data_IF_911769480286
#
_entry.id   IF_911769480286
#
_cell.length_a   1.000
_cell.length_b   1.000
_cell.length_c   1.000
_cell.angle_alpha   90.00
_cell.angle_beta   90.00
_cell.angle_gamma   90.00
#
_symmetry.space_group_name_H-M   'P 1'
#
loop_
_entity.id
_entity.type
_entity.pdbx_description
1 polymer ?
#
# COMPACT_ATOMS: atom_id res chain seq x y z
N UNK A 1 -12.62 -3.65 22.45
CA UNK A 1 -11.33 -3.14 21.59
C UNK A 1 -10.05 -4.50 21.61
N UNK A 2 -9.73 -4.34 20.06
CA UNK A 2 -8.69 -5.72 20.04
C UNK A 2 -7.44 -4.87 20.56
N UNK A 3 -6.33 -5.89 21.31
CA UNK A 3 -5.39 -5.50 21.52
C UNK A 3 -4.75 -5.86 20.66
N UNK A 4 -4.10 -4.74 20.15
CA UNK A 4 -3.16 -4.48 18.69
C UNK A 4 -1.97 -5.11 18.62
N UNK A 5 -1.64 -5.18 19.96
CA UNK A 5 -0.35 -5.36 20.57
C UNK A 5 0.44 -6.76 20.57
N UNK A 6 0.56 -7.56 19.20
CA UNK A 6 1.27 -8.16 19.14
C UNK A 6 1.80 -8.35 17.85
N UNK A 7 3.07 -9.30 17.70
CA UNK A 7 4.00 -8.84 16.57
C UNK A 7 3.72 -10.25 15.97
N UNK A 8 3.69 -10.13 14.73
CA UNK A 8 3.60 -11.22 13.69
C UNK A 8 5.07 -11.88 13.56
N UNK A 9 4.71 -13.33 13.95
CA UNK A 9 6.83 -14.01 13.88
C UNK A 9 7.28 -13.87 12.53
N UNK A 10 8.01 -13.83 12.06
CA UNK A 10 9.20 -13.31 11.35
C UNK A 10 9.83 -14.78 10.96
N UNK A 11 9.65 -15.16 9.59
CA UNK A 11 10.75 -16.50 9.05
C UNK A 11 11.72 -15.85 8.79
N UNK A 12 13.11 -15.99 9.46
CA UNK A 12 14.71 -16.32 8.94
C UNK A 12 14.88 -16.25 7.31
N UNK A 13 13.74 -17.00 6.72
CA UNK A 13 14.09 -17.35 5.45
C UNK A 13 13.24 -16.68 4.46
N UNK A 14 12.29 -15.79 4.66
CA UNK A 14 11.74 -14.97 3.94
C UNK A 14 12.30 -13.66 4.01
N UNK A 15 12.58 -12.93 2.51
CA UNK A 15 12.58 -11.46 2.47
C UNK A 15 11.94 -10.43 3.08
N UNK A 16 12.62 -9.72 3.75
CA UNK A 16 11.68 -8.23 4.25
C UNK A 16 10.99 -7.43 2.93
N UNK A 17 9.57 -7.07 3.22
CA UNK A 17 9.07 -6.42 2.37
C UNK A 17 8.51 -4.98 3.36
N UNK A 18 8.30 -3.91 2.44
CA UNK A 18 7.03 -3.20 3.13
C UNK A 18 5.95 -2.99 2.12
N UNK A 19 4.98 -2.57 2.37
CA UNK A 19 3.31 -2.42 2.10
C UNK A 19 3.09 -1.37 2.08
N UNK A 20 3.05 -0.65 0.98
CA UNK A 20 2.28 0.83 1.19
C UNK A 20 1.08 0.94 0.18
N UNK A 21 0.46 1.91 0.68
CA UNK A 21 -0.86 2.30 -0.25
C UNK A 21 -0.56 3.85 -0.82
N UNK A 22 -1.46 3.54 -1.93
CA UNK A 22 -1.23 4.97 -2.93
C UNK A 22 -2.05 5.93 -2.50
N UNK A 23 -3.18 5.92 -2.62
CA UNK A 23 -4.04 6.98 -2.28
C UNK A 23 -4.03 7.74 -1.37
N UNK A 24 -3.75 8.87 -1.37
CA UNK A 24 -3.45 9.59 0.22
C UNK A 24 -2.62 9.11 0.85
N UNK A 25 -1.63 7.85 0.47
CA UNK A 25 -0.28 7.63 1.10
C UNK A 25 1.18 7.87 0.81
N UNK A 26 0.91 7.52 -0.55
CA UNK A 26 2.10 7.91 -1.65
C UNK A 26 1.73 8.82 -2.66
N UNK A 27 0.30 9.15 -3.08
CA UNK A 27 -0.15 9.83 -4.42
C UNK A 27 -1.30 10.63 -3.38
N UNK A 28 -0.91 12.00 -3.82
CA UNK A 28 -2.01 12.67 -3.38
C UNK A 28 -2.66 13.23 -4.63
N UNK A 29 -4.26 13.00 -4.95
CA UNK A 29 -5.27 13.10 -5.57
C UNK A 29 -5.65 14.99 -5.55
N UNK A 30 -4.94 15.65 -5.64
CA UNK A 30 -5.65 16.94 -5.77
C UNK A 30 -6.82 17.28 -6.40
N UNK A 31 -7.82 17.81 -6.08
CA UNK A 31 -8.58 18.45 -7.26
C UNK A 31 -9.20 16.99 -8.06
N UNK A 32 -9.38 16.16 -8.04
CA UNK A 32 -10.11 14.71 -8.98
C UNK A 32 -10.86 14.05 -8.04
N UNK A 33 -11.71 13.23 -8.95
CA UNK A 33 -12.60 12.40 -8.50
C UNK A 33 -11.72 11.09 -8.07
N UNK A 34 -12.24 10.33 -6.87
CA UNK A 34 -11.44 8.37 -6.98
C UNK A 34 -11.40 7.98 -8.25
N UNK A 35 -12.54 8.58 -8.98
CA UNK A 35 -12.47 7.45 -10.39
C UNK A 35 -12.09 8.09 -11.34
N UNK A 36 -11.67 9.31 -11.74
CA UNK A 36 -10.92 10.02 -12.75
C UNK A 36 -9.61 9.64 -13.08
N UNK A 37 -9.09 8.46 -13.30
CA UNK A 37 -8.05 7.57 -13.86
C UNK A 37 -7.51 8.56 -14.56
N UNK A 38 -7.83 9.14 -15.78
CA UNK A 38 -7.16 9.86 -16.69
C UNK A 38 -6.22 10.68 -16.37
N UNK A 39 -6.86 11.78 -14.56
CA UNK A 39 -6.57 12.80 -13.91
C UNK A 39 -5.06 12.02 -13.00
N UNK A 40 -4.66 10.87 -12.91
CA UNK A 40 -3.82 10.19 -12.05
C UNK A 40 -2.58 10.15 -12.12
N UNK A 41 -2.06 10.75 -13.64
CA UNK A 41 -0.73 11.32 -14.11
C UNK A 41 -0.76 12.60 -13.13
N UNK A 42 -1.08 13.37 -12.78
CA UNK A 42 -1.53 14.41 -12.59
C UNK A 42 -1.49 14.61 -10.45
N UNK A 43 -0.99 13.33 -10.36
CA UNK A 43 -1.31 13.27 -8.49
C UNK A 43 0.14 13.78 -8.16
N UNK A 44 0.33 14.34 -6.61
CA UNK A 44 1.34 14.64 -6.44
C UNK A 44 2.08 13.88 -5.31
N UNK A 45 3.04 13.64 -5.66
CA UNK A 45 3.95 12.47 -4.77
C UNK A 45 4.19 13.23 -3.56
N UNK A 46 3.65 12.11 -2.48
CA UNK A 46 4.00 13.08 -0.90
C UNK A 46 5.51 12.28 -1.00
N UNK A 47 6.33 13.49 -1.34
CA UNK A 47 7.87 12.88 -1.28
C UNK A 47 8.16 12.65 0.59
N UNK A 48 7.41 12.84 1.36
CA UNK A 48 7.99 12.38 2.80
C UNK A 48 7.99 10.48 2.61
N UNK A 49 6.87 10.38 2.28
CA UNK A 49 6.27 9.06 2.21
C UNK A 49 7.46 8.24 1.20
N UNK A 50 7.52 9.10 0.28
CA UNK A 50 8.40 8.66 -0.48
C UNK A 50 10.18 8.11 -0.27
N UNK A 51 10.66 9.16 0.38
CA UNK A 51 11.70 9.14 1.02
C UNK A 51 11.87 7.91 2.33
N UNK A 52 11.22 7.90 2.95
CA UNK A 52 10.96 6.89 3.88
C UNK A 52 11.59 5.06 2.76
N UNK A 53 10.18 5.54 2.21
CA UNK A 53 10.38 4.03 1.16
C UNK A 53 11.28 3.61 0.33
N UNK A 54 12.07 4.48 -0.21
CA UNK A 54 13.24 4.35 -0.87
C UNK A 54 14.45 4.54 0.23
N UNK A 55 14.38 4.81 1.24
CA UNK A 55 15.26 4.42 2.08
C UNK A 55 15.02 3.13 2.62
N UNK A 56 14.05 2.60 2.99
CA UNK A 56 14.14 1.03 3.08
C UNK A 56 14.45 0.24 1.94
N UNK A 57 13.74 0.34 0.66
CA UNK A 57 14.70 0.12 -0.27
C UNK A 57 16.41 -0.19 -0.29
N UNK A 58 17.02 0.77 -0.12
CA UNK A 58 18.02 1.20 0.13
C UNK A 58 18.52 -0.01 1.37
N UNK A 59 18.20 -0.47 2.22
CA UNK A 59 18.40 -1.35 3.42
C UNK A 59 17.81 -2.46 2.82
N UNK A 60 17.41 -3.16 1.75
CA UNK A 60 17.57 -4.11 1.27
C UNK A 60 15.83 -4.86 1.50
N UNK A 61 14.73 -3.97 1.57
CA UNK A 61 13.89 -3.97 2.04
C UNK A 61 12.77 -4.22 0.44
N UNK A 62 12.11 -5.33 -0.06
CA UNK A 62 11.31 -5.55 -1.01
C UNK A 62 10.28 -4.15 -0.84
N UNK A 63 9.45 -3.43 -1.99
CA UNK A 63 8.45 -2.56 -1.66
C UNK A 63 7.29 -3.47 -2.69
N UNK A 64 6.43 -3.14 -1.66
CA UNK A 64 4.86 -3.64 -2.18
C UNK A 64 3.72 -2.91 -2.16
N UNK A 65 3.46 -2.11 -3.53
CA UNK A 65 2.20 -1.46 -3.68
C UNK A 65 1.09 -2.02 -3.71
N UNK A 66 0.18 -1.62 -2.59
CA UNK A 66 -1.20 -2.29 -2.71
C UNK A 66 -2.27 -1.08 -2.35
N UNK A 67 -3.17 -0.96 -3.07
CA UNK A 67 -4.32 -0.34 -3.75
C UNK A 67 -5.46 -1.01 -4.00
N UNK A 68 -6.33 -0.13 -3.70
CA UNK A 68 -7.75 0.02 -3.80
C UNK A 68 -8.37 0.25 -5.45
N UNK A 69 -7.51 0.55 -6.11
CA UNK A 69 -7.92 0.89 -7.98
C UNK A 69 -7.77 -0.06 -8.42
N UNK A 70 -8.54 -0.19 -9.05
CA UNK A 70 -8.66 -1.20 -10.44
C UNK A 70 -8.06 -1.48 -11.44
N UNK A 71 -7.77 -2.55 -11.60
CA UNK A 71 -6.81 -3.21 -12.66
C UNK A 71 -6.79 -2.27 -13.95
N UNK A 72 -7.96 -1.51 -14.20
CA UNK A 72 -8.08 -1.22 -15.77
C UNK A 72 -7.33 0.30 -15.77
N UNK A 73 -7.04 0.95 -14.15
CA UNK A 73 -5.90 2.03 -14.52
C UNK A 73 -4.46 1.44 -13.89
N UNK A 74 -4.21 0.16 -14.13
CA UNK A 74 -2.92 -0.41 -14.22
C UNK A 74 -2.35 0.55 -15.11
N UNK A 75 -2.07 1.12 -16.46
CA UNK A 75 -1.07 1.44 -16.96
C UNK A 75 -0.74 2.86 -16.56
N UNK A 76 -1.71 3.77 -16.37
CA UNK A 76 -1.68 5.12 -16.01
C UNK A 76 -0.87 5.12 -14.25
N UNK A 77 -1.37 4.06 -13.23
CA UNK A 77 -0.46 4.03 -12.24
C UNK A 77 1.09 3.52 -12.43
N UNK A 78 1.18 2.66 -13.14
CA UNK A 78 2.49 2.13 -13.53
C UNK A 78 3.76 3.55 -14.22
N UNK A 79 2.65 3.96 -15.13
CA UNK A 79 3.16 5.57 -15.58
C UNK A 79 3.93 6.39 -14.52
N UNK A 80 2.84 6.53 -13.77
CA UNK A 80 2.71 7.67 -12.76
C UNK A 80 4.26 7.34 -11.90
N UNK A 81 3.79 6.04 -10.95
CA UNK A 81 5.37 5.35 -10.48
C UNK A 81 6.65 5.37 -10.54
N UNK A 82 6.64 5.03 -12.39
CA UNK A 82 7.99 5.39 -12.68
C UNK A 82 8.23 6.22 -13.04
N UNK A 83 7.66 7.69 -12.86
CA UNK A 83 8.18 8.96 -13.21
C UNK A 83 8.39 9.40 -11.64
N UNK A 84 7.89 9.03 -10.48
CA UNK A 84 7.63 9.81 -9.60
C UNK A 84 8.42 8.80 -8.06
N UNK A 85 8.50 7.22 -8.01
CA UNK A 85 8.94 6.51 -6.85
C UNK A 85 10.05 6.11 -7.77
N UNK A 86 10.31 5.74 -8.66
CA UNK A 86 11.99 5.77 -9.28
C UNK A 86 12.50 4.68 -8.58
N UNK A 87 12.43 3.48 -7.83
CA UNK A 87 13.06 2.42 -7.82
C UNK A 87 11.52 0.98 -8.00
N UNK A 88 12.37 0.05 -7.34
CA UNK A 88 11.71 -1.43 -7.97
C UNK A 88 10.44 -1.67 -6.59
N UNK A 89 9.50 -1.71 -7.50
CA UNK A 89 8.14 -2.22 -6.65
C UNK A 89 7.53 -3.15 -7.81
N UNK A 90 6.88 -3.91 -6.51
CA UNK A 90 5.39 -5.08 -6.82
C UNK A 90 4.47 -4.34 -6.77
N UNK A 91 3.13 -4.63 -7.71
CA UNK A 91 2.13 -3.46 -7.38
C UNK A 91 0.82 -4.32 -7.75
N UNK A 92 -0.17 -4.43 -6.60
CA UNK A 92 -0.99 -4.73 -6.69
C UNK A 92 -2.23 -4.48 -6.15
N UNK A 93 -3.67 -5.06 -7.15
CA UNK A 93 -4.14 -4.10 -7.81
C UNK A 93 -5.70 -4.88 -7.33
N UNK A 94 -7.16 -4.21 -7.46
CA UNK A 94 -8.28 -4.40 -7.09
C UNK A 94 -8.64 -4.98 -8.00
N UNK A 95 -8.91 -6.29 -8.78
CA UNK A 95 -9.53 -7.10 -10.01
C UNK A 95 -10.57 -6.13 -10.31
N UNK A 96 -10.51 -6.51 -11.57
CA UNK A 96 -11.68 -5.37 -12.75
C UNK A 96 -12.97 -5.73 -12.05
N UNK A 97 -13.83 -4.62 -11.42
CA UNK A 97 -15.45 -4.97 -11.19
C UNK A 97 -15.16 -5.59 -9.91
N UNK A 98 -14.67 -5.32 -9.19
CA UNK A 98 -14.59 -6.08 -7.96
C UNK A 98 -14.84 -4.93 -6.69
N UNK A 99 -16.60 -4.75 -6.65
CA UNK A 99 -16.83 -3.85 -5.62
C UNK A 99 -16.69 -3.92 -3.80
N UNK A 100 -15.79 -4.98 -3.72
CA UNK A 100 -15.89 -5.10 -1.97
C UNK A 100 -14.97 -3.79 -1.27
N UNK A 101 -15.49 -3.85 -0.11
CA UNK A 101 -14.35 -3.03 0.99
C UNK A 101 -13.18 -2.58 0.21
N UNK A 102 -12.31 -1.48 0.72
CA UNK A 102 -10.76 -1.55 0.64
C UNK A 102 -9.87 -2.68 1.56
N UNK A 103 -10.47 -2.60 2.43
CA UNK A 103 -9.96 -3.70 3.22
C UNK A 103 -10.24 -5.24 3.22
N UNK A 104 -11.38 -5.63 2.79
CA UNK A 104 -11.36 -6.84 2.54
C UNK A 104 -10.67 -7.39 1.21
N UNK A 105 -10.72 -6.26 0.05
CA UNK A 105 -9.64 -6.60 -0.92
C UNK A 105 -8.41 -6.53 -0.34
N UNK A 106 -7.63 -5.79 0.03
CA UNK A 106 -6.06 -5.71 0.69
C UNK A 106 -5.87 -6.97 1.58
N UNK A 107 -6.81 -7.59 2.49
CA UNK A 107 -6.77 -8.65 3.29
C UNK A 107 -6.50 -10.02 2.44
N UNK A 108 -7.59 -9.67 1.61
CA UNK A 108 -7.21 -11.05 0.46
C UNK A 108 -6.42 -11.13 -0.38
N UNK A 109 -5.42 -9.86 -1.10
CA UNK A 109 -4.17 -9.98 -1.16
C UNK A 109 -3.21 -10.38 -0.42
N UNK A 110 -3.20 -9.58 0.55
CA UNK A 110 -2.33 -10.26 1.58
C UNK A 110 -2.06 -11.30 1.91
N UNK A 111 -3.01 -12.11 2.21
CA UNK A 111 -3.59 -13.84 2.47
C UNK A 111 -2.95 -14.38 1.27
N UNK A 112 -3.50 -13.95 -0.06
CA UNK A 112 -2.90 -14.91 -1.03
C UNK A 112 -1.61 -14.68 -1.90
N UNK A 113 -1.06 -13.64 -1.66
CA UNK A 113 0.01 -13.19 -2.63
C UNK A 113 1.51 -12.84 -1.51
N UNK A 114 0.97 -12.01 -0.24
CA UNK A 114 1.91 -11.74 0.18
C UNK A 114 2.65 -12.31 1.38
N UNK A 115 1.70 -12.88 2.30
CA UNK A 115 1.88 -13.70 3.70
C UNK A 115 3.28 -14.83 3.79
N UNK A 116 2.87 -15.48 3.05
CA UNK A 116 3.92 -16.43 2.90
C UNK A 116 5.06 -16.44 2.74
N UNK A 117 5.00 -15.43 1.48
CA UNK A 117 6.57 -15.25 0.67
C UNK A 117 6.80 -14.01 1.07
N UNK A 118 6.81 -13.15 2.31
CA UNK A 118 7.43 -11.66 2.73
C UNK A 118 7.66 -11.74 4.23
N UNK A 119 8.69 -11.55 4.99
CA UNK A 119 8.08 -11.15 6.26
C UNK A 119 8.02 -9.27 5.94
N UNK A 120 6.80 -8.98 6.27
CA UNK A 120 6.21 -7.03 6.45
C UNK A 120 6.95 -6.96 7.79
N UNK A 121 8.18 -5.55 7.81
CA UNK A 121 8.43 -4.65 8.24
C UNK A 121 7.35 -3.87 9.07
N UNK A 122 6.90 -3.19 7.58
CA UNK A 122 6.02 -1.77 8.21
C UNK A 122 4.83 -1.60 7.06
N UNK A 123 3.73 -1.12 7.45
CA UNK A 123 2.61 -0.76 6.55
C UNK A 123 2.70 0.80 6.49
N UNK A 124 2.37 1.59 5.45
CA UNK A 124 2.00 2.94 5.45
C UNK A 124 0.80 2.83 4.50
N UNK A 125 -0.58 3.51 5.61
CA UNK A 125 -1.86 3.71 5.09
C UNK A 125 -2.48 4.69 5.41
N UNK A 126 -3.14 5.26 5.10
CA UNK A 126 -4.23 6.17 5.40
C UNK A 126 -5.40 6.21 6.02
N UNK A 127 -6.36 4.95 5.65
CA UNK A 127 -7.36 5.18 6.11
C UNK A 127 -8.01 3.99 7.20
N UNK A 128 -8.78 4.69 8.30
CA UNK A 128 -8.36 4.05 9.34
C UNK A 128 -9.08 2.60 9.25
N UNK A 129 -9.64 2.43 8.58
CA UNK A 129 -10.15 1.16 8.55
C UNK A 129 -9.68 -0.05 7.82
N UNK A 130 -8.61 0.35 7.04
CA UNK A 130 -7.69 -0.38 6.60
C UNK A 130 -6.18 -0.30 7.39
N UNK A 131 -5.84 0.24 8.01
CA UNK A 131 -4.95 0.05 8.93
C UNK A 131 -5.55 -0.21 10.08
N UNK A 132 -7.16 -0.30 10.42
CA UNK A 132 -6.89 -1.44 11.52
C UNK A 132 -7.54 -2.63 11.44
N UNK A 133 -7.42 -3.00 9.92
CA UNK A 133 -7.07 -4.39 9.46
C UNK A 133 -6.20 -5.04 9.24
N UNK A 134 -4.95 -4.03 8.73
CA UNK A 134 -3.44 -4.35 9.43
C UNK A 134 -2.58 -4.68 10.22
N UNK A 135 -3.26 -3.72 11.46
CA UNK A 135 -3.17 -4.14 12.77
C UNK A 135 -3.63 -5.33 13.39
N UNK A 136 -5.17 -6.10 12.99
CA UNK A 136 -5.32 -7.20 13.03
C UNK A 136 -4.41 -8.28 13.08
N UNK A 137 -3.81 -8.12 11.65
CA UNK A 137 -3.02 -8.79 11.10
C UNK A 137 -1.70 -9.30 11.92
N UNK A 138 -1.53 -8.39 13.25
CA UNK A 138 0.13 -8.10 14.03
C UNK A 138 0.97 -7.28 13.07
N UNK A 139 0.81 -6.78 11.96
CA UNK A 139 1.32 -5.75 11.27
C UNK A 139 1.72 -4.33 12.18
N UNK A 140 3.18 -3.76 12.01
CA UNK A 140 3.11 -2.41 12.09
C UNK A 140 3.14 -1.78 11.49
N UNK A 141 1.29 -0.55 11.60
CA UNK A 141 0.41 0.03 10.65
C UNK A 141 1.09 1.45 10.86
N UNK A 142 1.82 2.27 10.24
CA UNK A 142 2.04 3.64 10.68
C UNK A 142 0.81 4.46 9.59
N UNK A 143 0.31 5.06 10.25
CA UNK A 143 -0.71 5.79 9.47
C UNK A 143 -0.18 7.20 9.31
N UNK A 144 -0.22 7.28 8.01
CA UNK A 144 0.40 8.64 7.82
C UNK A 144 -0.31 9.73 7.72
N UNK A 145 -2.09 9.77 7.65
CA UNK A 145 -2.89 10.77 7.76
C UNK A 145 -4.07 10.22 8.45
N UNK A 146 -4.89 11.03 9.08
CA UNK A 146 -6.00 10.68 9.43
C UNK A 146 -6.86 10.19 8.15
N UNK A 147 -8.28 9.08 8.01
CA UNK A 147 -8.95 8.68 7.02
C UNK A 147 -9.88 8.06 7.61
N UNK A 148 -10.94 8.96 7.59
CA UNK A 148 -12.10 8.46 8.38
C UNK A 148 -13.25 8.75 7.81
N UNK A 149 -12.72 7.82 6.41
CA UNK A 149 -14.01 7.75 4.89
C UNK A 149 -13.90 6.00 4.92
#
# INVERSE_FOLDING_TARGET
>A
MGNYRYMKEFDKNLPNAVLVDLDGTLALGKGREWFDYDKVINDQLEFRVAHIVRSLQQQGHKIILITGRDEECRGVTTEWLDANLTIPYILYMRSHGDKRSDSEVKLEIYKQEIEKEYNITTVFEDRNKVVDMWRQQGLLCCQVYYGDF
#
